data_IF_644915242396
#
_entry.id   IF_644915242396
#
_cell.length_a   1.000
_cell.length_b   1.000
_cell.length_c   1.000
_cell.angle_alpha   90.00
_cell.angle_beta   90.00
_cell.angle_gamma   90.00
#
_symmetry.space_group_name_H-M   'P 1'
#
loop_
_entity.id
_entity.type
_entity.pdbx_description
1 polymer ?
#
# COMPACT_ATOMS: atom_id res chain seq x y z
N UNK A 1 22.30 -14.37 -79.43
CA UNK A 1 22.97 -14.72 -78.25
C UNK A 1 22.44 -13.74 -77.32
N UNK A 2 21.31 -13.56 -76.27
CA UNK A 2 20.70 -12.24 -75.46
C UNK A 2 21.01 -12.82 -74.25
N UNK A 3 21.74 -11.97 -73.28
CA UNK A 3 21.99 -11.81 -72.15
C UNK A 3 21.33 -11.21 -71.56
N UNK A 4 19.94 -11.82 -70.85
CA UNK A 4 19.01 -10.57 -70.21
C UNK A 4 19.51 -10.50 -68.59
N UNK A 5 20.25 -9.45 -68.45
CA UNK A 5 20.78 -9.17 -67.38
C UNK A 5 19.59 -8.87 -66.26
N UNK A 6 19.36 -9.72 -65.10
CA UNK A 6 18.52 -10.08 -64.53
C UNK A 6 18.72 -8.79 -63.05
N UNK A 7 18.48 -7.67 -62.93
CA UNK A 7 18.06 -6.20 -62.36
C UNK A 7 18.15 -6.92 -60.49
N UNK A 8 18.97 -6.52 -60.16
CA UNK A 8 18.81 -7.57 -58.65
C UNK A 8 18.27 -6.56 -57.67
N UNK A 9 16.63 -7.02 -58.11
CA UNK A 9 15.78 -6.54 -56.87
C UNK A 9 16.08 -6.71 -55.62
N UNK A 10 16.91 -7.25 -54.99
CA UNK A 10 16.70 -8.03 -53.77
C UNK A 10 16.99 -7.09 -52.78
N UNK A 11 17.74 -5.53 -52.91
CA UNK A 11 18.07 -4.52 -52.35
C UNK A 11 17.23 -3.65 -52.00
N UNK A 12 15.85 -3.58 -52.47
CA UNK A 12 14.44 -2.23 -52.34
C UNK A 12 13.80 -2.68 -50.60
N UNK A 13 13.55 -4.72 -51.72
CA UNK A 13 12.72 -5.49 -50.61
C UNK A 13 12.74 -5.35 -49.18
N UNK A 14 13.97 -5.70 -49.13
CA UNK A 14 14.54 -6.04 -47.90
C UNK A 14 14.96 -5.11 -46.85
N UNK A 15 14.96 -3.50 -47.66
CA UNK A 15 15.22 -2.09 -46.82
C UNK A 15 13.35 -1.58 -46.47
N UNK A 16 12.48 -2.31 -47.06
CA UNK A 16 11.15 -1.96 -47.03
C UNK A 16 10.78 -3.04 -45.91
N UNK A 17 11.38 -4.78 -46.25
CA UNK A 17 10.93 -5.72 -45.07
C UNK A 17 11.49 -4.88 -43.23
N UNK A 18 12.55 -4.62 -43.64
CA UNK A 18 13.52 -4.37 -42.53
C UNK A 18 12.65 -3.08 -42.00
N UNK A 19 12.41 -2.12 -42.43
CA UNK A 19 11.39 -1.15 -42.11
C UNK A 19 10.41 -1.27 -41.62
N UNK A 20 9.51 -2.20 -42.54
CA UNK A 20 8.18 -2.67 -41.66
C UNK A 20 8.43 -3.78 -40.17
N UNK A 21 9.55 -4.29 -40.11
CA UNK A 21 9.77 -5.22 -38.99
C UNK A 21 10.00 -4.05 -37.96
N UNK A 22 11.03 -2.97 -37.95
CA UNK A 22 10.82 -1.85 -37.00
C UNK A 22 10.13 -1.21 -36.66
N UNK A 23 9.13 -0.69 -37.63
CA UNK A 23 7.45 -0.57 -37.35
C UNK A 23 6.90 -1.29 -36.46
N UNK A 24 6.58 -2.23 -36.61
CA UNK A 24 5.85 -3.27 -35.74
C UNK A 24 6.65 -3.50 -34.80
N UNK A 25 8.23 -3.43 -34.45
CA UNK A 25 8.67 -3.88 -32.90
C UNK A 25 8.68 -2.38 -31.93
N UNK A 26 8.46 -1.13 -32.88
CA UNK A 26 8.48 0.26 -32.17
C UNK A 26 6.95 0.41 -31.71
N UNK A 27 5.71 -0.22 -32.49
CA UNK A 27 4.46 0.33 -32.29
C UNK A 27 4.42 -1.00 -30.72
N UNK A 28 4.28 -1.84 -31.37
CA UNK A 28 4.57 -3.13 -30.34
C UNK A 28 4.54 -2.66 -28.87
N UNK A 29 6.07 -2.44 -29.09
CA UNK A 29 7.22 -1.70 -27.84
C UNK A 29 6.58 -0.85 -26.97
N UNK A 30 6.08 0.18 -27.75
CA UNK A 30 5.40 1.11 -27.54
C UNK A 30 4.01 1.33 -26.51
N UNK A 31 3.45 0.14 -27.41
CA UNK A 31 2.45 0.19 -26.84
C UNK A 31 2.43 -1.05 -25.61
N UNK A 32 3.15 -1.60 -24.98
CA UNK A 32 3.80 -2.57 -24.09
C UNK A 32 4.47 -1.78 -23.16
N UNK A 33 5.08 -0.75 -23.24
CA UNK A 33 6.06 0.10 -22.46
C UNK A 33 4.60 1.33 -22.06
N UNK A 34 3.86 1.59 -22.45
CA UNK A 34 2.98 2.66 -22.20
C UNK A 34 1.68 1.89 -21.41
N UNK A 35 1.45 0.51 -21.58
CA UNK A 35 0.66 -0.28 -20.86
C UNK A 35 1.29 -0.34 -19.80
N UNK A 36 2.52 -0.87 -19.59
CA UNK A 36 2.99 -1.06 -18.23
C UNK A 36 3.06 0.38 -17.41
N UNK A 37 3.00 1.38 -18.02
CA UNK A 37 3.27 2.53 -17.21
C UNK A 37 2.06 2.78 -16.92
N UNK A 38 0.30 2.42 -17.60
CA UNK A 38 -0.42 2.69 -16.89
C UNK A 38 -1.04 1.87 -15.75
N UNK A 39 -0.69 0.55 -16.25
CA UNK A 39 -1.36 -0.58 -15.47
C UNK A 39 -0.68 -0.55 -13.76
N UNK A 40 1.00 0.32 -13.89
CA UNK A 40 1.53 0.20 -12.58
C UNK A 40 1.14 1.14 -11.54
N UNK A 41 0.02 2.36 -12.52
CA UNK A 41 -0.27 3.38 -11.47
C UNK A 41 -1.87 3.20 -10.64
N UNK A 42 -2.52 2.28 -11.80
CA UNK A 42 -4.29 1.83 -11.54
C UNK A 42 -4.01 0.72 -10.18
N UNK A 43 -3.47 -0.47 -10.74
CA UNK A 43 -2.98 -1.28 -9.63
C UNK A 43 -2.47 -0.92 -8.34
N UNK A 44 -1.65 -0.01 -8.45
CA UNK A 44 -1.08 0.87 -6.93
C UNK A 44 -1.83 1.49 -6.60
N UNK A 45 -2.97 2.48 -6.81
CA UNK A 45 -3.83 3.55 -6.16
C UNK A 45 -4.63 2.57 -5.20
N UNK A 46 -5.25 1.00 -6.43
CA UNK A 46 -6.37 0.14 -5.47
C UNK A 46 -5.67 -0.61 -4.53
N UNK A 47 -4.44 -1.01 -4.52
CA UNK A 47 -3.95 -1.60 -3.34
C UNK A 47 -3.33 -0.32 -1.84
N UNK A 48 -3.24 0.77 -2.38
CA UNK A 48 -3.42 1.85 -1.11
C UNK A 48 -4.87 2.18 -0.60
N UNK A 49 -5.49 1.98 -1.46
CA UNK A 49 -7.00 2.00 -1.47
C UNK A 49 -7.57 1.06 -0.67
N UNK A 50 -7.47 0.12 -0.76
CA UNK A 50 -8.21 -1.34 -0.05
C UNK A 50 -7.25 -1.56 1.55
N UNK A 51 -5.88 -1.27 1.06
CA UNK A 51 -5.06 -1.32 2.63
C UNK A 51 -5.29 -0.13 3.26
N UNK A 52 -6.00 1.03 2.89
CA UNK A 52 -6.30 2.28 3.85
C UNK A 52 -7.43 2.15 4.69
N UNK A 53 -8.35 1.41 3.11
CA UNK A 53 -9.63 0.80 4.69
C UNK A 53 -9.57 -0.20 5.72
N UNK A 54 -8.74 -1.13 5.03
CA UNK A 54 -8.51 -2.07 6.21
C UNK A 54 -8.27 -1.27 7.52
N UNK A 55 -6.70 -0.73 7.05
CA UNK A 55 -6.23 -0.07 8.36
C UNK A 55 -7.17 0.87 9.24
N UNK A 56 -8.39 1.58 8.33
CA UNK A 56 -9.26 2.76 9.26
C UNK A 56 -10.22 1.81 9.73
N UNK A 57 -10.50 0.59 8.90
CA UNK A 57 -11.13 -0.60 10.19
C UNK A 57 -10.67 -0.58 11.19
N UNK A 58 -9.15 -1.13 11.20
CA UNK A 58 -8.97 -1.83 12.12
C UNK A 58 -7.95 -0.81 13.25
N UNK A 59 -8.09 0.34 13.00
CA UNK A 59 -8.21 1.50 14.13
C UNK A 59 -9.09 1.34 14.95
N UNK A 60 -10.29 1.42 13.58
CA UNK A 60 -11.95 1.70 14.70
C UNK A 60 -11.91 0.14 15.69
N UNK A 61 -11.36 -0.70 15.42
CA UNK A 61 -11.88 -1.83 15.71
C UNK A 61 -10.76 -2.00 17.42
N UNK A 62 -10.00 -1.36 17.19
CA UNK A 62 -8.61 -1.32 17.85
C UNK A 62 -8.47 -0.22 19.02
N UNK A 63 -9.26 0.87 18.99
CA UNK A 63 -9.11 1.75 19.68
C UNK A 63 -9.22 1.15 21.39
N UNK A 64 -10.36 0.60 21.91
CA UNK A 64 -10.58 -0.39 23.25
C UNK A 64 -8.96 -0.86 23.50
N UNK A 65 -8.45 -1.76 22.60
CA UNK A 65 -7.16 -2.34 22.83
C UNK A 65 -5.54 -1.48 22.98
N UNK A 66 -5.84 -0.56 22.33
CA UNK A 66 -4.92 0.47 22.11
C UNK A 66 -5.06 1.62 23.69
N UNK A 67 -6.35 1.90 23.90
CA UNK A 67 -6.81 2.28 24.63
C UNK A 67 -6.34 1.69 26.17
N UNK A 68 -6.78 0.25 26.16
CA UNK A 68 -6.53 -0.37 27.59
C UNK A 68 -4.70 -0.99 27.39
N UNK A 69 -3.87 -0.58 26.41
CA UNK A 69 -3.06 -1.28 26.13
C UNK A 69 -2.70 -3.03 26.63
N UNK A 70 -4.22 -3.62 26.12
CA UNK A 70 -4.04 -5.41 26.69
C UNK A 70 -3.57 -6.21 25.43
N UNK A 71 -2.40 -6.95 25.85
CA UNK A 71 -1.85 -7.25 24.48
C UNK A 71 -2.53 -8.68 24.26
N UNK A 72 -3.63 -9.26 25.02
CA UNK A 72 -4.31 -10.24 24.78
C UNK A 72 -5.41 -10.07 23.73
N UNK A 73 -6.07 -8.78 23.76
CA UNK A 73 -6.61 -8.14 22.95
C UNK A 73 -6.32 -7.78 22.05
N UNK A 74 -5.14 -6.55 21.49
CA UNK A 74 -4.49 -6.95 20.12
C UNK A 74 -3.77 -8.03 19.42
N UNK A 75 -3.59 -8.82 20.24
CA UNK A 75 -2.87 -10.54 19.67
C UNK A 75 -4.30 -11.06 19.20
N UNK A 76 -5.68 -11.31 19.53
CA UNK A 76 -6.77 -11.11 19.16
C UNK A 76 -7.38 -10.51 17.46
N UNK A 77 -7.18 -8.86 17.71
CA UNK A 77 -7.13 -8.32 16.91
C UNK A 77 -6.32 -8.99 15.47
N UNK A 78 -4.62 -9.31 15.55
CA UNK A 78 -3.73 -9.55 14.79
C UNK A 78 -4.00 -10.76 14.45
N UNK A 79 -4.95 -11.89 14.93
CA UNK A 79 -5.17 -13.13 14.72
C UNK A 79 -6.08 -12.94 13.34
N UNK A 80 -6.70 -12.38 13.65
CA UNK A 80 -8.01 -12.01 13.01
C UNK A 80 -7.49 -11.79 10.79
N UNK A 81 -6.19 -11.19 11.19
CA UNK A 81 -5.55 -10.60 9.75
C UNK A 81 -4.71 -11.28 9.23
N UNK A 82 -4.41 -12.33 10.27
CA UNK A 82 -3.64 -13.34 9.43
C UNK A 82 -4.69 -14.35 8.01
N UNK A 83 -5.84 -13.95 7.85
CA UNK A 83 -6.65 -14.49 6.81
C UNK A 83 -6.35 -13.37 5.38
N UNK A 84 -6.08 -12.23 5.28
CA UNK A 84 -4.96 -11.58 4.39
C UNK A 84 -3.87 -11.78 3.87
N UNK A 85 -3.96 -12.74 3.36
CA UNK A 85 -2.43 -13.02 2.45
C UNK A 85 -1.55 -11.77 1.66
N UNK A 86 -2.37 -10.17 1.87
CA UNK A 86 -0.77 -9.54 1.43
C UNK A 86 -0.91 -8.95 2.17
N UNK A 87 -0.83 -8.72 3.78
CA UNK A 87 -0.50 -8.07 4.83
C UNK A 87 0.97 -8.64 5.13
N UNK A 88 2.30 -8.22 5.30
CA UNK A 88 3.51 -8.26 5.83
C UNK A 88 3.68 -8.35 6.98
N UNK A 89 3.18 -7.58 7.75
CA UNK A 89 3.33 -7.20 9.38
C UNK A 89 2.58 -6.29 9.79
N UNK A 90 2.26 -6.29 11.49
CA UNK A 90 1.52 -4.89 11.76
C UNK A 90 1.70 -4.74 13.02
N UNK A 91 1.77 -3.68 14.01
CA UNK A 91 2.35 -2.71 14.78
C UNK A 91 1.37 -1.79 15.43
N UNK A 92 1.31 -1.90 16.53
CA UNK A 92 0.29 -0.81 17.38
C UNK A 92 1.43 -0.21 18.14
N UNK A 93 0.71 0.69 17.93
CA UNK A 93 2.01 1.85 18.97
C UNK A 93 1.06 2.82 19.97
N UNK A 94 1.83 3.48 21.01
CA UNK A 94 1.20 4.23 21.61
C UNK A 94 1.29 5.59 21.19
N UNK A 95 0.67 6.70 21.82
CA UNK A 95 1.05 8.51 21.23
C UNK A 95 2.49 8.65 21.55
N UNK A 96 3.63 8.20 22.04
CA UNK A 96 4.62 8.32 22.24
C UNK A 96 5.99 7.40 21.49
N UNK A 97 4.71 6.91 20.27
CA UNK A 97 5.48 5.86 19.52
C UNK A 97 6.66 4.36 19.91
N UNK A 98 5.71 4.16 21.30
CA UNK A 98 6.52 2.44 22.01
C UNK A 98 5.80 2.03 21.33
N UNK A 99 6.15 0.66 21.47
CA UNK A 99 5.33 -0.54 20.52
C UNK A 99 4.46 -1.30 21.56
N UNK A 100 3.27 -1.47 21.43
CA UNK A 100 2.42 -2.29 22.09
C UNK A 100 2.28 -3.82 21.98
N UNK A 101 2.37 -3.74 20.25
CA UNK A 101 2.45 -4.83 20.43
C UNK A 101 2.70 -5.16 18.34
N UNK A 102 3.30 -6.30 18.34
CA UNK A 102 4.17 -6.17 16.54
C UNK A 102 3.65 -7.63 16.53
N UNK A 103 3.53 -8.02 15.47
CA UNK A 103 3.30 -9.07 14.29
C UNK A 103 4.06 -9.23 13.24
N UNK A 104 4.38 -9.70 12.55
CA UNK A 104 5.11 -10.20 11.26
C UNK A 104 4.63 -11.33 11.17
N UNK A 105 3.57 -11.10 9.64
CA UNK A 105 2.93 -12.56 9.15
C UNK A 105 4.13 -12.97 8.26
N UNK A 106 4.55 -12.33 7.51
CA UNK A 106 5.87 -12.70 6.89
C UNK A 106 7.34 -12.59 7.18
N UNK A 107 8.31 -14.24 7.71
CA UNK A 107 9.41 -13.76 8.86
C UNK A 107 10.87 -13.15 7.44
N UNK A 108 10.58 -12.86 6.45
CA UNK A 108 11.49 -12.90 5.38
C UNK A 108 11.49 -11.01 5.63
N UNK A 109 10.27 -10.08 6.23
CA UNK A 109 9.97 -8.87 5.90
C UNK A 109 10.43 -8.15 7.53
N UNK A 110 11.53 -7.36 7.06
CA UNK A 110 11.88 -6.33 8.15
C UNK A 110 11.11 -5.04 8.09
N UNK A 111 10.46 -5.02 9.68
CA UNK A 111 9.91 -4.29 9.60
C UNK A 111 10.54 -2.89 10.03
N UNK A 112 10.01 -1.64 9.13
CA UNK A 112 10.79 -0.26 9.18
C UNK A 112 10.20 0.01 10.62
N UNK A 113 11.57 0.95 10.88
CA UNK A 113 11.27 2.10 12.03
C UNK A 113 9.98 3.22 11.85
N UNK A 114 9.61 3.26 12.90
CA UNK A 114 8.23 4.28 12.74
C UNK A 114 9.08 5.84 12.52
N UNK A 115 9.01 6.21 11.13
CA UNK A 115 9.47 7.63 10.91
C UNK A 115 7.81 8.23 10.50
N UNK A 116 8.30 9.95 11.23
CA UNK A 116 7.06 10.83 10.91
C UNK A 116 6.72 11.06 9.53
N UNK A 117 8.26 10.93 8.47
CA UNK A 117 7.86 11.43 7.08
C UNK A 117 7.40 9.75 6.29
N UNK A 118 5.49 10.29 6.46
CA UNK A 118 5.03 9.84 5.77
C UNK A 118 3.83 10.99 4.90
N UNK A 119 3.69 10.42 3.71
CA UNK A 119 2.80 11.21 2.59
C UNK A 119 1.39 10.91 3.18
N UNK A 120 0.40 11.74 3.34
CA UNK A 120 -1.01 11.64 3.24
C UNK A 120 -1.42 11.32 2.41
N UNK A 121 -2.34 10.02 2.50
CA UNK A 121 -3.58 9.23 1.70
C UNK A 121 -4.49 10.23 1.22
N UNK A 122 -4.57 11.38 0.18
CA UNK A 122 -6.44 11.95 -0.03
C UNK A 122 -6.63 12.42 0.94
N UNK A 123 -7.92 12.68 1.44
CA UNK A 123 -8.60 13.16 2.57
C UNK A 123 -8.60 11.84 3.69
N UNK A 124 -7.72 11.14 3.88
CA UNK A 124 -8.27 10.53 4.91
C UNK A 124 -7.40 10.45 5.74
N UNK A 125 -7.58 9.51 6.92
CA UNK A 125 -6.48 9.88 7.93
C UNK A 125 -5.21 9.13 7.78
N UNK A 126 -5.19 8.38 7.25
CA UNK A 126 -3.59 7.14 6.69
C UNK A 126 -2.78 8.34 5.83
N UNK A 127 -1.54 7.63 6.75
CA UNK A 127 -0.40 8.29 6.29
C UNK A 127 0.16 6.98 5.82
N UNK A 128 1.00 7.09 4.06
CA UNK A 128 2.21 5.96 4.17
C UNK A 128 3.25 6.53 3.71
N UNK A 129 4.07 5.34 3.71
CA UNK A 129 5.28 5.72 2.94
C UNK A 129 5.58 3.99 2.33
N UNK A 130 6.45 4.29 0.99
CA UNK A 130 6.97 2.79 0.30
C UNK A 130 8.42 2.94 1.46
N UNK A 131 8.18 1.22 1.75
CA UNK A 131 9.58 1.01 2.58
C UNK A 131 10.20 0.36 1.08
N UNK A 132 11.50 0.72 0.87
CA UNK A 132 12.40 -0.43 0.01
C UNK A 132 12.42 -1.37 1.56
N UNK A 133 12.57 -2.71 0.93
CA UNK A 133 13.76 -3.85 1.10
C UNK A 133 13.52 -4.43 2.74
N UNK A 134 13.08 -5.19 2.85
CA UNK A 134 13.12 -6.43 3.38
C UNK A 134 14.54 -7.35 2.94
N UNK A 135 14.98 -8.46 3.62
CA UNK A 135 15.88 -9.16 2.61
C UNK A 135 15.77 -9.57 1.19
N UNK A 136 14.18 -9.54 0.84
CA UNK A 136 14.02 -9.90 -0.15
C UNK A 136 13.85 -9.04 -1.46
N UNK A 137 14.37 -8.14 -1.05
CA UNK A 137 13.70 -6.91 -2.14
C UNK A 137 12.71 -6.56 -2.77
N UNK A 138 11.55 -7.32 -2.33
CA UNK A 138 9.96 -6.92 -2.20
C UNK A 138 9.77 -5.01 -1.57
N UNK A 139 9.28 -4.44 -2.47
CA UNK A 139 8.45 -3.42 -2.19
C UNK A 139 7.27 -3.50 -1.00
N UNK A 140 7.18 -2.76 -0.21
CA UNK A 140 6.21 -2.30 0.53
C UNK A 140 5.90 -1.26 1.10
N UNK A 141 3.83 -1.27 1.25
CA UNK A 141 3.89 -0.11 1.31
C UNK A 141 3.09 -0.08 3.17
N UNK A 142 3.57 1.16 3.85
CA UNK A 142 3.63 1.06 5.13
C UNK A 142 2.63 2.16 5.33
N UNK A 143 2.11 1.47 6.05
CA UNK A 143 0.21 2.22 6.36
C UNK A 143 0.83 2.71 7.63
N UNK A 144 0.54 4.06 8.26
CA UNK A 144 -0.03 4.49 9.28
C UNK A 144 -1.32 5.21 9.61
N UNK A 145 -2.10 4.79 10.67
CA UNK A 145 -3.89 5.07 11.25
C UNK A 145 -3.43 5.59 12.82
N UNK A 146 -3.74 7.16 12.54
CA UNK A 146 -4.34 7.58 14.11
C UNK A 146 -5.44 6.15 14.48
N UNK A 147 -5.03 5.66 15.49
CA UNK A 147 -6.13 4.94 16.43
C UNK A 147 -6.56 6.76 17.41
N UNK A 148 -8.07 7.20 17.37
CA UNK A 148 -8.86 7.89 17.88
C UNK A 148 -9.49 7.19 18.75
N UNK A 149 -9.49 7.88 19.82
CA UNK A 149 -10.25 7.73 20.92
C UNK A 149 -11.51 8.54 21.65
N UNK A 150 -12.54 8.18 22.10
CA UNK A 150 -13.13 9.11 22.86
C UNK A 150 -12.46 9.56 24.23
N UNK A 151 -11.93 10.78 24.27
CA UNK A 151 -10.95 11.49 25.11
C UNK A 151 -11.13 10.61 26.17
N UNK A 152 -9.65 10.45 26.98
CA UNK A 152 -9.62 10.09 28.39
C UNK A 152 -9.89 10.82 29.23
N UNK A 153 -10.43 12.01 29.06
CA UNK A 153 -11.09 13.34 30.20
C UNK A 153 -12.10 13.17 30.75
N UNK A 154 -13.17 12.22 29.99
CA UNK A 154 -14.22 11.99 31.27
C UNK A 154 -15.29 11.08 30.65
N UNK A 155 -14.66 9.30 31.51
CA UNK A 155 -14.92 8.27 31.61
C UNK A 155 -16.53 8.28 31.23
N UNK A 156 -17.42 9.57 32.02
CA UNK A 156 -19.18 9.95 31.98
C UNK A 156 -19.60 9.99 31.33
N UNK A 157 -18.93 9.97 29.80
CA UNK A 157 -19.37 10.41 28.56
C UNK A 157 -19.50 8.81 27.46
N UNK A 158 -18.75 7.57 28.13
CA UNK A 158 -18.83 6.85 27.51
C UNK A 158 -20.21 5.98 28.06
N UNK A 159 -21.51 6.83 28.72
CA UNK A 159 -22.49 6.19 28.97
C UNK A 159 -23.76 6.88 28.59
N UNK A 160 -23.41 8.18 27.92
CA UNK A 160 -24.23 8.88 27.85
C UNK A 160 -24.33 9.40 25.59
N UNK A 161 -24.92 8.47 25.13
CA UNK A 161 -25.08 8.53 24.19
C UNK A 161 -26.52 9.35 23.89
N UNK A 162 -26.39 10.36 24.22
CA UNK A 162 -27.80 11.83 23.85
C UNK A 162 -26.96 12.30 22.51
N UNK A 163 -28.21 12.34 21.75
CA UNK A 163 -27.98 12.87 20.32
C UNK A 163 -26.93 14.06 20.37
N UNK A 164 -26.47 14.52 19.70
CA UNK A 164 -25.47 16.16 19.57
C UNK A 164 -24.05 16.06 20.58
N UNK A 165 -23.34 15.83 20.36
CA UNK A 165 -21.99 16.71 20.18
C UNK A 165 -20.50 16.11 19.63
N UNK A 166 -20.16 17.14 18.83
CA UNK A 166 -18.85 16.19 17.95
C UNK A 166 -18.06 16.75 19.16
N UNK A 167 -17.72 15.71 20.20
CA UNK A 167 -16.52 15.32 20.69
C UNK A 167 -15.29 15.35 20.39
N UNK A 168 -14.36 16.08 20.60
CA UNK A 168 -13.16 16.09 20.28
C UNK A 168 -12.17 14.62 19.99
N UNK A 169 -12.33 13.68 19.16
CA UNK A 169 -11.96 12.91 19.15
C UNK A 169 -10.25 12.73 19.29
N UNK A 170 -9.37 12.95 20.52
CA UNK A 170 -8.41 12.73 20.80
C UNK A 170 -7.57 11.45 20.00
N UNK A 171 -6.53 11.30 19.17
CA UNK A 171 -5.80 10.14 19.07
C UNK A 171 -5.08 9.62 19.98
N UNK A 172 -5.38 8.25 20.26
CA UNK A 172 -4.92 7.47 21.28
C UNK A 172 -3.74 6.47 21.18
N UNK A 173 -3.76 6.52 19.82
CA UNK A 173 -2.11 5.54 19.32
C UNK A 173 -2.14 5.75 18.27
N UNK A 174 -1.07 4.96 17.55
CA UNK A 174 -1.47 4.25 15.67
C UNK A 174 -0.51 2.90 15.75
N UNK A 175 -1.29 2.42 14.60
CA UNK A 175 -1.22 1.29 14.03
C UNK A 175 -0.90 1.32 12.33
#
# INVERSE_FOLDING_TARGET
>A
MEMRSRRRWYGLAAKFNLLTIWLILATTGGTVALLIRTQVSEHYADLLRDGAALAEHLSQNSEYAVFTQNPDALAQIVRSLKSYQHVAYVRFADLKGRVLHESVANPSVAIPPMSAAREPFADTRVRFAETAEGRTGARYIDLLVPVVGASASDPTRMFLDVEGSGGEKDTVGFI
#
